data_IF_456229567407
#
_entry.id   IF_456229567407
#
_cell.length_a   1.000
_cell.length_b   1.000
_cell.length_c   1.000
_cell.angle_alpha   90.00
_cell.angle_beta   90.00
_cell.angle_gamma   90.00
#
_symmetry.space_group_name_H-M   'P 1'
#
loop_
_entity.id
_entity.type
_entity.pdbx_description
1 polymer ?
#
# COMPACT_ATOMS: atom_id res chain seq x y z
N UNK A 1 23.49 7.28 32.39
CA UNK A 1 22.45 7.81 31.50
C UNK A 1 22.68 7.24 29.80
N UNK A 2 22.07 6.33 29.61
CA UNK A 2 22.18 5.69 28.53
C UNK A 2 21.22 6.13 27.56
N UNK A 3 21.23 7.14 26.52
CA UNK A 3 20.51 7.36 25.39
C UNK A 3 20.97 6.11 24.37
N UNK A 4 19.63 7.04 23.27
CA UNK A 4 19.91 6.33 21.75
C UNK A 4 20.68 6.03 21.64
N UNK A 5 21.91 7.17 21.92
CA UNK A 5 23.10 6.77 21.28
C UNK A 5 24.20 6.13 21.83
N UNK A 6 23.98 4.88 22.83
CA UNK A 6 24.34 3.78 23.39
C UNK A 6 24.13 2.85 22.54
N UNK A 7 22.85 2.74 22.25
CA UNK A 7 21.99 1.41 22.37
C UNK A 7 22.02 1.13 20.67
N UNK A 8 22.39 1.91 19.20
CA UNK A 8 22.13 2.26 18.12
C UNK A 8 23.31 2.34 17.10
N UNK A 9 23.91 1.85 16.24
CA UNK A 9 25.08 2.45 15.24
C UNK A 9 24.29 3.68 15.08
N UNK A 10 23.68 4.26 14.45
CA UNK A 10 23.15 5.16 13.53
C UNK A 10 21.69 5.47 14.13
N UNK A 11 21.78 6.29 15.77
CA UNK A 11 20.65 7.08 16.06
C UNK A 11 19.89 7.45 15.53
N UNK A 12 20.20 8.70 14.81
CA UNK A 12 19.67 9.85 13.42
C UNK A 12 19.04 9.08 12.75
N UNK A 13 19.50 8.31 11.62
CA UNK A 13 18.82 7.71 10.87
C UNK A 13 17.89 7.14 10.97
N UNK A 14 18.27 5.79 12.09
CA UNK A 14 17.56 5.51 12.66
C UNK A 14 16.05 5.61 13.10
N UNK A 15 16.02 6.59 14.06
CA UNK A 15 14.99 7.22 14.27
C UNK A 15 13.93 8.27 13.12
N UNK A 16 14.70 8.95 12.48
CA UNK A 16 13.96 9.71 11.20
C UNK A 16 13.63 8.22 10.45
N UNK A 17 13.89 6.97 10.09
CA UNK A 17 13.19 6.29 9.36
C UNK A 17 12.25 5.39 9.85
N UNK A 18 11.93 5.42 11.04
CA UNK A 18 10.87 5.10 11.84
C UNK A 18 10.02 6.23 12.15
N UNK A 19 10.28 7.14 12.21
CA UNK A 19 8.99 8.03 12.12
C UNK A 19 8.25 8.57 10.81
N UNK A 20 9.11 8.67 9.37
CA UNK A 20 8.43 8.60 8.30
C UNK A 20 8.02 7.29 7.97
N UNK A 21 8.31 6.10 8.65
CA UNK A 21 7.76 4.90 8.14
C UNK A 21 6.13 5.31 8.58
N UNK A 22 6.35 5.22 10.52
CA UNK A 22 5.09 5.62 11.08
C UNK A 22 3.93 6.18 10.52
N UNK A 23 4.29 7.58 10.27
CA UNK A 23 3.82 8.93 9.16
C UNK A 23 3.08 7.93 8.17
N UNK A 24 3.80 7.59 7.22
CA UNK A 24 3.52 7.30 5.91
C UNK A 24 2.42 5.89 6.05
N UNK A 25 2.49 4.87 7.00
CA UNK A 25 1.56 3.81 7.19
C UNK A 25 0.51 4.53 8.04
N UNK A 26 0.63 5.89 9.19
CA UNK A 26 -0.46 6.66 9.07
C UNK A 26 -1.47 6.84 7.96
N UNK A 27 -0.68 7.47 7.11
CA UNK A 27 -1.37 8.12 5.80
C UNK A 27 -1.86 7.56 5.27
N UNK A 28 -1.52 6.19 4.53
CA UNK A 28 -1.94 4.67 4.34
C UNK A 28 -3.58 4.77 4.84
N UNK A 29 -3.59 5.02 6.01
CA UNK A 29 -4.80 4.39 6.79
C UNK A 29 -6.40 5.40 6.34
N UNK A 30 -5.43 6.85 6.60
CA UNK A 30 -6.38 8.22 6.60
C UNK A 30 -6.73 7.93 5.18
N UNK A 31 -6.03 7.57 4.42
CA UNK A 31 -6.65 7.80 2.95
C UNK A 31 -7.03 6.58 2.31
N UNK A 32 -7.32 5.48 3.27
CA UNK A 32 -8.02 4.28 3.15
C UNK A 32 -9.45 4.20 3.73
N UNK A 33 -10.01 5.39 4.57
CA UNK A 33 -10.59 5.82 5.65
C UNK A 33 -11.88 6.67 4.32
N UNK A 34 -10.84 7.90 3.80
CA UNK A 34 -10.98 8.58 3.18
C UNK A 34 -11.74 8.29 1.72
N UNK A 35 -11.31 7.52 1.27
CA UNK A 35 -11.79 6.57 -0.13
C UNK A 35 -12.32 5.68 0.07
N UNK A 36 -13.05 5.25 1.21
CA UNK A 36 -14.51 4.67 1.36
C UNK A 36 -15.93 4.54 1.82
N UNK A 37 -15.91 6.21 2.08
CA UNK A 37 -16.76 6.93 1.41
C UNK A 37 -17.64 6.79 -0.27
N UNK A 38 -16.27 6.62 -0.95
CA UNK A 38 -16.58 6.12 -2.23
C UNK A 38 -16.91 4.89 -2.71
N UNK A 39 -16.95 4.01 -1.79
CA UNK A 39 -17.10 2.95 -2.20
C UNK A 39 -18.45 2.25 -1.85
N UNK A 40 -19.23 2.30 -2.25
CA UNK A 40 -20.99 1.55 -2.37
C UNK A 40 -22.05 0.76 -3.55
N UNK A 41 -22.52 -0.23 -3.21
CA UNK A 41 -22.85 -0.92 -3.95
C UNK A 41 -24.62 -0.70 -4.65
N UNK A 42 -25.39 -1.44 -5.65
CA UNK A 42 -26.54 -1.16 -5.60
C UNK A 42 -27.43 -1.04 -4.57
N UNK A 43 -27.24 -2.09 -3.50
CA UNK A 43 -27.79 -2.82 -2.45
C UNK A 43 -28.11 -1.36 -1.14
N UNK A 44 -26.99 -0.43 -1.13
CA UNK A 44 -26.45 0.42 -0.61
C UNK A 44 -27.39 1.51 -1.30
N UNK A 45 -27.19 1.97 -2.29
CA UNK A 45 -28.22 2.68 -2.78
C UNK A 45 -29.75 3.03 -3.04
N UNK A 46 -29.96 1.18 -2.84
CA UNK A 46 -31.77 0.76 -2.75
C UNK A 46 -31.73 1.10 -1.35
N UNK A 47 -30.96 0.97 -0.29
CA UNK A 47 -31.28 1.38 1.24
C UNK A 47 -31.41 2.84 1.22
N UNK A 48 -30.72 3.56 0.37
CA UNK A 48 -30.62 5.07 0.61
C UNK A 48 -31.89 6.11 0.08
N UNK A 49 -32.24 5.30 -1.19
CA UNK A 49 -33.08 6.20 -2.29
C UNK A 49 -34.68 4.84 -2.48
N UNK A 50 -34.69 4.20 -2.12
CA UNK A 50 -35.95 3.46 -2.59
C UNK A 50 -35.80 2.61 -3.72
N UNK A 51 -35.91 1.33 -3.74
CA UNK A 51 -35.88 0.28 -5.03
C UNK A 51 -36.45 1.42 -6.44
N UNK A 52 -37.96 2.00 -6.08
CA UNK A 52 -38.34 2.58 -7.19
C UNK A 52 -37.52 3.79 -7.88
N UNK A 53 -37.16 4.62 -6.65
CA UNK A 53 -36.55 5.84 -7.35
C UNK A 53 -34.80 5.47 -8.15
N UNK A 54 -34.26 4.77 -7.31
CA UNK A 54 -32.95 4.10 -8.21
C UNK A 54 -33.73 2.96 -9.68
N UNK A 55 -34.46 2.55 -9.73
CA UNK A 55 -34.76 2.06 -11.09
C UNK A 55 -35.06 3.18 -11.81
N UNK A 56 -35.77 4.68 -11.44
CA UNK A 56 -36.33 5.08 -12.66
C UNK A 56 -35.20 6.66 -12.93
N UNK A 57 -34.05 6.40 -12.17
CA UNK A 57 -32.57 7.32 -12.32
C UNK A 57 -31.21 6.65 -12.45
N UNK A 58 -31.84 5.10 -12.79
CA UNK A 58 -30.57 4.01 -13.20
C UNK A 58 -29.28 4.67 -13.78
N UNK A 59 -29.37 5.22 -15.09
CA UNK A 59 -28.67 5.71 -16.02
C UNK A 59 -27.65 7.06 -15.22
N UNK A 60 -28.32 7.88 -14.86
CA UNK A 60 -27.77 8.70 -13.69
C UNK A 60 -27.14 8.74 -12.88
N UNK A 61 -27.39 7.56 -11.74
CA UNK A 61 -26.51 6.82 -10.43
C UNK A 61 -25.60 6.05 -11.12
N UNK A 62 -25.67 5.07 -12.11
CA UNK A 62 -24.73 4.69 -12.88
C UNK A 62 -23.57 5.29 -13.19
N UNK A 63 -23.56 6.54 -14.30
CA UNK A 63 -22.69 7.46 -14.26
C UNK A 63 -21.79 8.15 -12.72
N UNK A 64 -22.45 8.61 -11.75
CA UNK A 64 -22.08 8.68 -10.47
C UNK A 64 -21.40 7.81 -10.16
N UNK A 65 -21.65 6.49 -9.64
CA UNK A 65 -21.07 5.74 -9.22
C UNK A 65 -19.66 5.35 -9.80
N UNK A 66 -20.03 5.52 -11.12
CA UNK A 66 -18.98 4.96 -11.92
C UNK A 66 -17.54 6.43 -11.74
N UNK A 67 -18.06 7.77 -11.39
CA UNK A 67 -17.04 8.97 -10.65
C UNK A 67 -16.99 8.52 -9.76
N UNK A 68 -17.67 8.23 -8.95
CA UNK A 68 -17.03 7.98 -7.66
C UNK A 68 -16.64 6.64 -7.19
N UNK A 69 -16.27 5.62 -7.96
CA UNK A 69 -15.44 4.58 -8.56
C UNK A 69 -14.09 5.06 -8.46
N UNK A 70 -13.97 5.76 -9.37
CA UNK A 70 -12.79 6.24 -9.97
C UNK A 70 -12.03 7.16 -9.21
N UNK A 71 -13.14 8.31 -7.92
CA UNK A 71 -12.44 8.61 -7.28
C UNK A 71 -11.67 7.74 -5.81
N UNK A 72 -12.80 6.69 -5.47
CA UNK A 72 -11.92 5.60 -4.73
C UNK A 72 -10.87 4.83 -4.66
N UNK A 73 -10.91 4.61 -6.43
CA UNK A 73 -9.07 4.20 -6.97
C UNK A 73 -8.53 5.08 -6.81
N UNK A 74 -8.06 6.11 -6.85
CA UNK A 74 -7.43 7.49 -6.72
C UNK A 74 -6.82 7.36 -5.04
N UNK A 75 -7.45 7.28 -4.36
CA UNK A 75 -7.15 7.35 -2.84
C UNK A 75 -6.82 6.01 -2.56
N UNK A 76 -7.54 4.84 -3.01
CA UNK A 76 -6.92 3.02 -3.19
C UNK A 76 -5.50 3.43 -3.30
N UNK A 77 -5.68 3.57 -4.70
CA UNK A 77 -4.09 3.79 -5.21
C UNK A 77 -3.18 4.07 -4.38
N UNK A 78 -3.17 5.45 -3.74
CA UNK A 78 -2.24 6.36 -3.34
C UNK A 78 -1.86 5.63 -1.73
N UNK A 79 -3.32 5.21 -1.28
CA UNK A 79 -3.21 4.53 0.36
C UNK A 79 -1.86 3.04 -0.23
N UNK A 80 -1.97 2.11 -0.81
CA UNK A 80 -1.22 1.47 -0.86
C UNK A 80 0.07 1.63 -0.96
N UNK A 81 0.35 2.84 -1.75
CA UNK A 81 1.65 2.93 -1.82
C UNK A 81 2.09 3.94 -0.80
N UNK A 82 1.26 4.62 -0.08
CA UNK A 82 2.12 4.88 1.14
C UNK A 82 2.15 3.39 1.93
N UNK A 83 1.47 2.73 2.07
CA UNK A 83 1.75 1.44 3.24
C UNK A 83 2.84 0.93 2.82
N UNK A 84 2.97 0.06 1.18
CA UNK A 84 4.23 0.03 0.98
C UNK A 84 5.39 0.97 1.29
N UNK A 85 5.57 2.05 0.79
CA UNK A 85 6.70 2.97 1.51
C UNK A 85 6.94 2.73 2.94
N UNK A 86 5.67 2.91 3.74
CA UNK A 86 6.03 2.70 4.81
C UNK A 86 7.06 1.10 5.36
N UNK A 87 6.14 0.50 5.05
CA UNK A 87 6.73 -1.21 5.08
C UNK A 87 8.04 -1.40 5.33
N UNK A 88 8.79 -0.56 3.82
CA UNK A 88 9.73 -0.57 3.34
C UNK A 88 10.80 0.30 4.36
N UNK A 89 10.25 1.04 4.29
CA UNK A 89 10.71 2.44 5.16
C UNK A 89 10.84 1.62 6.93
N UNK A 90 9.89 0.87 7.55
CA UNK A 90 10.05 0.09 8.81
C UNK A 90 10.92 -0.69 8.74
N UNK A 91 11.40 -1.34 7.76
CA UNK A 91 12.40 -2.58 7.53
C UNK A 91 13.37 -2.28 7.22
N UNK A 92 13.88 -1.24 7.01
CA UNK A 92 15.32 -0.61 6.72
C UNK A 92 15.31 0.02 7.99
N UNK A 93 14.73 0.70 8.59
CA UNK A 93 14.63 1.72 10.17
C UNK A 93 15.18 0.65 11.15
N UNK A 94 14.26 -1.06 11.24
CA UNK A 94 14.69 -2.08 11.79
C UNK A 94 15.56 -2.61 11.26
N UNK A 95 16.54 -2.91 10.28
CA UNK A 95 17.33 -3.40 10.08
C UNK A 95 18.69 -2.29 10.86
N UNK A 96 18.43 -1.13 10.24
CA UNK A 96 19.10 0.27 10.66
C UNK A 96 19.42 0.03 12.55
N UNK A 97 18.45 -0.46 12.90
CA UNK A 97 18.44 -0.43 14.60
C UNK A 97 19.28 -1.80 15.06
N UNK A 98 19.21 -2.57 14.02
CA UNK A 98 19.52 -3.89 14.63
C UNK A 98 21.18 -4.06 14.07
N UNK A 99 21.88 -3.33 13.65
CA UNK A 99 23.35 -2.94 13.05
C UNK A 99 23.86 -2.63 15.16
N UNK A 100 25.07 -3.77 15.15
CA UNK A 100 26.01 -3.86 16.51
C UNK A 100 26.62 -2.11 16.54
N UNK A 101 26.36 -1.06 17.49
CA UNK A 101 27.03 -0.23 18.09
C UNK A 101 28.70 -0.96 18.62
N UNK A 102 29.88 -0.29 18.45
CA UNK A 102 31.14 -0.67 18.47
C UNK A 102 31.08 -1.51 19.78
N UNK A 103 30.28 -0.82 20.99
CA UNK A 103 30.31 -1.34 22.16
C UNK A 103 28.81 -2.55 23.09
N UNK A 104 28.77 -3.07 21.83
CA UNK A 104 27.45 -3.86 21.57
C UNK A 104 27.41 -5.32 22.20
N UNK A 105 26.29 -5.71 23.04
CA UNK A 105 26.74 -6.75 23.31
C UNK A 105 25.76 -7.80 22.94
N UNK A 106 26.31 -9.29 22.84
CA UNK A 106 26.15 -9.52 21.41
C UNK A 106 25.99 -9.69 19.95
N UNK A 107 27.09 -8.81 19.20
CA UNK A 107 27.35 -8.38 17.95
C UNK A 107 27.24 -9.65 16.98
N UNK A 108 27.13 -11.22 17.57
CA UNK A 108 27.09 -12.35 16.61
C UNK A 108 25.40 -12.96 16.39
N UNK A 109 24.47 -12.44 17.00
CA UNK A 109 23.23 -12.24 16.78
C UNK A 109 22.69 -10.97 15.87
N UNK A 110 22.83 -10.05 16.02
CA UNK A 110 22.47 -8.41 16.20
C UNK A 110 23.21 -8.29 13.96
N UNK A 111 23.95 -9.33 13.88
CA UNK A 111 24.57 -9.03 11.71
C UNK A 111 23.39 -9.99 11.59
N UNK A 112 23.52 -10.96 12.00
CA UNK A 112 22.58 -12.29 10.89
C UNK A 112 20.67 -11.15 11.09
N UNK A 113 20.40 -10.65 12.46
CA UNK A 113 19.37 -10.04 12.62
C UNK A 113 19.12 -9.12 11.23
N UNK A 114 20.04 -8.05 11.20
CA UNK A 114 20.21 -7.05 10.62
C UNK A 114 19.44 -7.73 9.03
N UNK A 115 20.92 -8.89 8.91
CA UNK A 115 20.85 -9.04 7.39
C UNK A 115 19.74 -9.77 7.03
N UNK A 116 18.71 -10.45 7.65
CA UNK A 116 18.17 -11.35 7.34
C UNK A 116 16.69 -10.42 7.28
N UNK A 117 16.47 -9.05 8.22
CA UNK A 117 15.47 -8.01 7.69
C UNK A 117 15.69 -7.31 6.90
N UNK A 118 16.95 -6.75 6.46
CA UNK A 118 17.42 -6.21 5.12
C UNK A 118 17.26 -6.91 3.73
N UNK A 119 17.33 -8.25 3.89
CA UNK A 119 17.00 -9.55 2.17
C UNK A 119 15.24 -9.13 2.82
N UNK A 120 14.65 -9.93 3.60
CA UNK A 120 13.18 -10.03 3.98
C UNK A 120 12.37 -8.62 3.48
N UNK A 121 13.01 -7.15 3.39
CA UNK A 121 12.41 -6.27 3.23
C UNK A 121 13.10 -5.42 1.94
N UNK A 122 13.80 -5.94 1.32
CA UNK A 122 14.17 -5.70 -0.42
C UNK A 122 13.50 -6.80 -0.86
N UNK A 123 13.06 -8.24 -0.76
CA UNK A 123 12.09 -9.38 -1.63
C UNK A 123 10.54 -8.76 -0.94
N UNK A 124 10.22 -8.28 -0.25
CA UNK A 124 9.23 -7.42 0.08
C UNK A 124 8.78 -6.49 -1.00
N UNK A 125 10.06 -5.49 -1.06
CA UNK A 125 9.84 -4.01 -1.84
C UNK A 125 9.73 -4.62 -3.27
N UNK A 126 10.87 -5.69 -3.74
CA UNK A 126 10.38 -5.68 -4.94
C UNK A 126 9.93 -6.37 -5.38
N UNK A 127 8.80 -7.42 -4.74
CA UNK A 127 7.27 -8.11 -4.85
C UNK A 127 6.01 -6.87 -5.36
N UNK A 128 6.60 -6.54 -4.56
CA UNK A 128 5.57 -5.01 -4.14
C UNK A 128 6.00 -3.96 -5.35
N UNK A 129 6.65 -3.69 -5.82
CA UNK A 129 6.27 -3.17 -6.98
C UNK A 129 6.73 -4.24 -8.23
N UNK A 130 7.13 -5.16 -8.13
CA UNK A 130 6.54 -5.86 -9.51
C UNK A 130 5.55 -6.64 -9.84
N UNK A 131 4.88 -6.71 -8.70
CA UNK A 131 3.50 -7.53 -8.95
C UNK A 131 2.67 -6.17 -9.39
N UNK A 132 2.70 -5.21 -8.91
CA UNK A 132 2.27 -4.01 -9.00
C UNK A 132 1.92 -3.92 -10.83
N UNK A 133 3.33 -3.43 -11.36
CA UNK A 133 3.28 -3.67 -12.80
C UNK A 133 2.82 -4.87 -13.41
N UNK A 134 2.97 -6.17 -12.72
CA UNK A 134 2.21 -7.08 -13.88
C UNK A 134 0.88 -7.38 -13.54
N UNK A 135 0.03 -6.66 -12.36
CA UNK A 135 -1.22 -6.35 -12.47
C UNK A 135 -2.02 -5.05 -13.37
N UNK A 136 -0.96 -3.95 -13.05
CA UNK A 136 -1.43 -3.24 -13.52
C UNK A 136 -1.30 -2.91 -15.36
N UNK A 137 -0.86 -4.51 -16.05
CA UNK A 137 -0.80 -4.57 -17.37
C UNK A 137 -2.02 -4.95 -17.58
N UNK A 138 -3.24 -4.37 -18.42
CA UNK A 138 -4.44 -4.15 -18.12
C UNK A 138 -4.54 -5.18 -18.81
N UNK A 139 -5.94 -6.34 -18.90
CA UNK A 139 -6.35 -7.48 -19.48
C UNK A 139 -6.80 -7.02 -21.30
N UNK A 140 -6.84 -5.51 -21.42
CA UNK A 140 -6.48 -5.08 -22.83
C UNK A 140 -5.74 -5.75 -24.10
N UNK A 141 -4.87 -6.44 -23.63
CA UNK A 141 -3.86 -7.30 -24.26
C UNK A 141 -4.56 -8.84 -24.73
N UNK A 142 -5.10 -9.53 -23.72
CA UNK A 142 -5.89 -10.34 -23.55
C UNK A 142 -6.98 -10.69 -24.48
N UNK A 143 -7.70 -9.58 -23.83
CA UNK A 143 -9.09 -8.92 -24.84
C UNK A 143 -9.12 -8.85 -25.94
N UNK A 144 -7.99 -7.87 -26.50
CA UNK A 144 -7.72 -7.39 -27.89
C UNK A 144 -7.22 -8.99 -28.78
N UNK A 145 -6.45 -9.51 -28.29
CA UNK A 145 -6.68 -10.74 -28.85
C UNK A 145 -8.14 -11.77 -28.85
N UNK A 146 -8.58 -11.66 -27.80
CA UNK A 146 -10.01 -12.60 -27.97
C UNK A 146 -10.78 -11.89 -28.77
N UNK A 147 -10.64 -10.48 -29.19
CA UNK A 147 -11.95 -9.90 -30.11
C UNK A 147 -11.05 -9.93 -31.54
N UNK A 148 -9.56 -10.44 -31.38
CA UNK A 148 -9.40 -10.30 -33.18
C UNK A 148 -9.34 -12.15 -33.33
N UNK A 149 -9.71 -12.75 -32.56
CA UNK A 149 -10.01 -14.47 -32.98
C UNK A 149 -11.28 -14.26 -33.14
N UNK A 150 -12.56 -13.79 -32.26
CA UNK A 150 -13.58 -13.79 -32.55
C UNK A 150 -14.22 -13.45 -33.66
N UNK A 151 -13.44 -12.16 -34.58
CA UNK A 151 -13.80 -11.64 -35.78
C UNK A 151 -13.43 -12.25 -36.98
N UNK A 152 -12.92 -13.20 -36.82
CA UNK A 152 -12.04 -14.09 -37.64
C UNK A 152 -12.67 -15.58 -38.01
N UNK A 153 -13.54 -15.53 -37.37
CA UNK A 153 -14.98 -16.85 -37.36
C UNK A 153 -15.82 -16.24 -37.77
#
# INVERSE_FOLDING_TARGET
MGGADDEFAWPGPTLLLLVIASLTLIASIQLSYHGRIYLYSYDDLVNWLSEGHVERHRVELWKEQKKDQATWRKYNTAAVHCFNAGTVLLGLGVAAALVPPECSKQPEWRWPAAVIVLIATVVDGFWVTFLRVKIAEPPSRALATIRRITRRN
#
